data_IF_958939322712
#
_entry.id   IF_958939322712
#
_cell.length_a   1.000
_cell.length_b   1.000
_cell.length_c   1.000
_cell.angle_alpha   90.00
_cell.angle_beta   90.00
_cell.angle_gamma   90.00
#
_symmetry.space_group_name_H-M   'P 1'
#
loop_
_entity.id
_entity.type
_entity.pdbx_description
1 polymer ?
#
# COMPACT_ATOMS: atom_id res chain seq x y z
N UNK A 1 3.25 21.05 7.52
CA UNK A 1 2.00 20.58 7.01
C UNK A 1 1.03 20.05 8.16
N UNK A 2 -0.15 20.52 8.80
CA UNK A 2 -0.35 20.13 10.05
C UNK A 2 -1.58 18.84 9.64
N UNK A 3 -1.40 17.41 9.75
CA UNK A 3 -2.10 16.09 10.21
C UNK A 3 -3.58 16.12 10.61
N UNK A 4 -3.37 17.01 11.32
CA UNK A 4 -4.66 17.43 12.13
C UNK A 4 -5.97 17.34 11.46
N UNK A 5 -6.38 16.51 11.08
CA UNK A 5 -7.71 16.71 10.23
C UNK A 5 -7.67 16.41 8.68
N UNK A 6 -6.74 16.41 8.24
CA UNK A 6 -6.75 15.41 6.93
C UNK A 6 -7.30 13.88 7.05
N UNK A 7 -8.14 14.06 5.49
CA UNK A 7 -9.19 12.67 5.43
C UNK A 7 -8.53 11.97 3.77
N UNK A 8 -6.91 12.71 3.72
CA UNK A 8 -6.28 11.98 2.60
C UNK A 8 -4.88 12.10 2.99
N UNK A 9 -4.45 11.03 1.94
CA UNK A 9 -2.48 10.77 2.16
C UNK A 9 -2.65 10.93 0.89
N UNK A 10 -1.39 10.97 0.49
CA UNK A 10 -0.36 11.06 -0.35
C UNK A 10 0.90 10.08 -0.53
N UNK A 11 1.24 8.76 -1.28
CA UNK A 11 2.02 7.86 -0.86
C UNK A 11 3.53 8.62 -2.39
N UNK A 12 4.27 8.07 -1.49
CA UNK A 12 5.88 7.93 -2.48
C UNK A 12 6.28 6.79 -2.56
N UNK A 13 5.97 5.93 -3.60
CA UNK A 13 7.21 4.90 -3.74
C UNK A 13 8.43 4.84 -4.29
N UNK A 14 9.42 5.38 -3.96
CA UNK A 14 10.80 5.07 -4.32
C UNK A 14 11.51 4.17 -4.79
N UNK A 15 10.50 2.45 -4.66
CA UNK A 15 11.34 1.07 -4.70
C UNK A 15 11.06 0.75 -6.59
N UNK A 16 11.40 -0.07 -6.77
CA UNK A 16 10.81 -0.57 -8.08
C UNK A 16 10.06 -1.66 -8.15
N UNK A 17 9.16 -1.74 -6.82
CA UNK A 17 8.15 -2.66 -6.13
C UNK A 17 6.91 -1.75 -6.10
N UNK A 18 5.69 -2.61 -6.56
CA UNK A 18 4.20 -1.97 -6.26
C UNK A 18 3.97 -2.59 -5.04
N UNK A 19 3.11 -1.05 -4.27
CA UNK A 19 2.62 -1.20 -3.31
C UNK A 19 1.19 -1.10 -3.41
N UNK A 20 0.47 -2.33 -2.81
CA UNK A 20 -1.01 -1.85 -1.98
C UNK A 20 -0.97 -1.61 -1.07
N UNK A 21 -2.24 -0.37 -1.21
CA UNK A 21 -2.56 0.32 -0.23
C UNK A 21 -4.35 -0.27 0.56
N UNK A 22 -4.67 -0.67 1.48
CA UNK A 22 -5.69 -1.01 2.13
C UNK A 22 -6.21 -0.05 3.44
N UNK A 23 -7.23 -0.17 3.42
CA UNK A 23 -7.68 0.72 4.66
C UNK A 23 -8.11 -0.24 5.82
N UNK A 24 -7.48 0.32 6.58
CA UNK A 24 -7.37 0.19 8.03
C UNK A 24 -6.19 -0.20 8.82
N UNK A 25 -6.00 -0.63 9.85
CA UNK A 25 -4.82 -1.07 10.42
C UNK A 25 -3.95 -2.53 9.81
N UNK A 26 -5.02 -3.30 9.32
CA UNK A 26 -4.54 -4.50 8.75
C UNK A 26 -4.38 -4.44 6.89
N UNK A 27 -3.87 -5.18 6.40
CA UNK A 27 -4.46 -5.43 5.01
C UNK A 27 -5.40 -6.69 5.17
N UNK A 28 -7.04 -6.07 5.19
CA UNK A 28 -8.14 -7.18 4.98
C UNK A 28 -7.57 -7.70 3.25
N UNK A 29 -7.78 -8.70 3.03
CA UNK A 29 -7.11 -9.52 1.75
C UNK A 29 -8.42 -9.30 0.65
N UNK A 30 -9.46 -7.62 0.41
CA UNK A 30 -9.85 -7.37 -0.48
C UNK A 30 -8.77 -6.26 -1.75
N UNK A 31 -9.98 -5.95 -1.87
CA UNK A 31 -9.58 -5.01 -3.29
C UNK A 31 -8.64 -3.59 -2.60
N UNK A 32 -7.51 -3.25 -2.92
CA UNK A 32 -6.54 -2.27 -2.61
C UNK A 32 -7.44 -0.84 -2.93
N UNK A 33 -7.17 0.07 -2.42
CA UNK A 33 -7.85 1.53 -2.24
C UNK A 33 -6.88 2.16 -3.32
N UNK A 34 -5.64 1.95 -3.38
CA UNK A 34 -4.19 2.12 -4.74
C UNK A 34 -3.64 1.00 -5.20
N UNK A 35 -3.31 0.83 -6.25
CA UNK A 35 -1.68 0.08 -6.29
C UNK A 35 -0.55 0.73 -6.83
N UNK A 36 0.26 1.31 -6.28
CA UNK A 36 1.31 2.19 -7.21
C UNK A 36 2.38 1.62 -6.83
N UNK A 37 2.96 1.89 -8.23
CA UNK A 37 3.96 1.69 -8.81
C UNK A 37 5.30 2.30 -8.20
N UNK A 38 6.42 2.49 -9.35
CA UNK A 38 7.35 3.54 -8.83
C UNK A 38 6.78 4.84 -9.18
N UNK A 39 6.84 5.40 -7.96
CA UNK A 39 6.23 6.98 -8.68
C UNK A 39 5.42 7.45 -7.06
N UNK A 40 4.53 8.33 -7.09
CA UNK A 40 3.61 8.56 -6.59
C UNK A 40 2.27 8.88 -6.63
N UNK A 41 1.03 8.85 -6.09
CA UNK A 41 0.11 9.05 -6.04
C UNK A 41 -0.69 9.77 -4.83
N UNK A 42 -1.46 10.46 -5.11
CA UNK A 42 -2.05 11.37 -4.16
C UNK A 42 -3.51 11.81 -4.15
N UNK A 43 -3.73 12.43 -2.94
CA UNK A 43 -5.72 12.00 -2.27
C UNK A 43 -6.13 10.45 -2.04
N UNK A 44 -5.29 9.65 -1.65
CA UNK A 44 -5.68 8.43 -1.33
C UNK A 44 -6.65 8.93 0.08
N UNK A 45 -7.98 8.24 0.01
CA UNK A 45 -9.08 9.11 0.96
C UNK A 45 -9.06 7.15 1.29
N UNK A 46 -8.77 6.80 3.18
CA UNK A 46 -9.11 6.10 3.49
C UNK A 46 -10.31 5.42 3.96
N UNK A 47 -11.09 6.52 4.34
CA UNK A 47 -12.50 6.30 4.79
C UNK A 47 -12.36 6.07 6.17
N UNK A 48 -13.55 4.99 6.38
CA UNK A 48 -13.49 4.49 7.73
C UNK A 48 -13.51 3.04 7.70
N UNK A 49 -13.33 2.31 8.52
CA UNK A 49 -13.08 1.02 9.07
C UNK A 49 -14.04 0.70 10.40
N UNK A 50 -14.49 -0.89 10.40
CA UNK A 50 -15.35 -1.14 11.45
C UNK A 50 -13.93 -1.92 12.24
N UNK A 51 -13.95 -1.26 13.41
CA UNK A 51 -13.14 -1.61 14.98
C UNK A 51 -11.48 -0.70 14.98
N UNK A 52 -11.17 -0.01 13.80
CA UNK A 52 -10.10 0.77 14.06
C UNK A 52 -11.12 2.73 13.71
N UNK A 53 -10.85 3.09 14.95
CA UNK A 53 -11.58 4.53 15.02
C UNK A 53 -10.43 5.68 15.03
N UNK A 54 -10.43 6.49 14.26
CA UNK A 54 -9.20 7.66 14.23
C UNK A 54 -10.38 8.88 14.38
N UNK A 55 -9.74 9.64 15.21
CA UNK A 55 -10.41 10.53 15.70
C UNK A 55 -9.95 12.33 15.23
N UNK A 56 -8.45 12.04 14.80
CA UNK A 56 -8.15 13.37 14.18
C UNK A 56 -6.63 12.59 13.17
N UNK A 57 -7.14 12.18 12.21
CA UNK A 57 -6.26 11.72 10.78
C UNK A 57 -6.53 10.76 10.05
N UNK A 58 -5.42 10.03 9.45
CA UNK A 58 -6.07 9.14 8.52
C UNK A 58 -5.16 7.56 8.93
N UNK A 59 -5.51 6.31 8.82
CA UNK A 59 -5.20 4.88 8.73
C UNK A 59 -5.04 4.04 7.61
N UNK A 60 -4.20 3.55 7.35
CA UNK A 60 -3.93 2.47 6.15
C UNK A 60 -2.73 1.98 6.41
N UNK A 61 -2.98 0.35 5.71
CA UNK A 61 -2.04 -0.46 6.13
C UNK A 61 -1.67 -0.98 4.69
N UNK A 62 0.05 -1.02 4.20
CA UNK A 62 0.16 -1.80 3.25
C UNK A 62 0.67 -3.10 2.77
N UNK A 63 0.90 -3.59 1.55
CA UNK A 63 1.70 -4.77 1.24
C UNK A 63 2.55 -4.34 -0.22
N UNK A 64 3.63 -4.81 0.36
CA UNK A 64 4.60 -4.62 -1.14
C UNK A 64 4.61 -6.36 -1.55
N UNK A 65 4.09 -5.80 -3.05
CA UNK A 65 4.21 -6.77 -3.93
C UNK A 65 5.35 -6.76 -5.15
N UNK A 66 6.47 -7.69 -4.47
CA UNK A 66 7.68 -8.08 -5.61
C UNK A 66 7.51 -9.21 -6.84
N UNK A 67 7.10 -8.84 -8.12
CA UNK A 67 6.99 -10.04 -9.18
C UNK A 67 8.80 -10.83 -8.76
N UNK A 68 8.38 -12.24 -8.15
CA UNK A 68 9.66 -12.76 -8.21
C UNK A 68 9.55 -13.27 -9.64
N UNK A 69 10.59 -12.90 -10.36
CA UNK A 69 10.99 -13.49 -11.76
C UNK A 69 12.29 -13.53 -11.48
N UNK A 70 12.26 -15.12 -10.31
CA UNK A 70 13.14 -15.93 -10.74
C UNK A 70 12.86 -17.20 -11.64
N UNK A 71 13.39 -16.86 -13.13
CA UNK A 71 14.71 -17.00 -13.34
C UNK A 71 14.58 -18.94 -13.09
N UNK A 72 14.70 -19.19 -14.33
CA UNK A 72 14.14 -20.66 -14.84
C UNK A 72 15.31 -21.43 -13.74
N UNK A 73 15.05 -22.67 -13.56
CA UNK A 73 15.71 -23.84 -13.40
C UNK A 73 16.59 -23.89 -14.48
N UNK A 74 17.95 -23.63 -14.73
CA UNK A 74 19.21 -24.03 -15.33
C UNK A 74 19.82 -25.20 -14.00
N UNK A 75 19.29 -26.07 -14.20
CA UNK A 75 20.20 -27.25 -13.33
C UNK A 75 20.23 -28.24 -14.36
N UNK A 76 21.43 -28.29 -15.24
CA UNK A 76 21.65 -29.36 -15.87
C UNK A 76 23.58 -29.44 -15.75
N UNK A 77 23.98 -30.83 -15.62
CA UNK A 77 25.86 -30.89 -15.62
C UNK A 77 25.75 -31.12 -13.87
N UNK A 78 25.99 -32.13 -13.16
CA UNK A 78 27.06 -33.12 -13.06
C UNK A 78 26.16 -34.32 -12.63
#
# INVERSE_FOLDING_TARGET
MSGLGSNNFNILNDSKRTVEVFRGATCDNGAPLATVGPGSASGVTPGHTKGVHVKNGVVASFRVTGHHKGGFHDGDDY
#
